data_IF_160638370622
#
_entry.id   IF_160638370622
#
_cell.length_a   1.000
_cell.length_b   1.000
_cell.length_c   1.000
_cell.angle_alpha   90.00
_cell.angle_beta   90.00
_cell.angle_gamma   90.00
#
_symmetry.space_group_name_H-M   'P 1'
#
loop_
_entity.id
_entity.type
_entity.pdbx_description
1 polymer ?
#
# COMPACT_ATOMS: atom_id res chain seq x y z
N UNK A 1 28.84 4.16 -11.98
CA UNK A 1 27.85 2.92 -11.32
C UNK A 1 28.43 1.83 -11.04
N UNK A 2 28.46 2.22 -9.45
CA UNK A 2 28.85 1.42 -8.85
C UNK A 2 28.20 -0.23 -8.80
N UNK A 3 29.52 -1.79 -8.75
CA UNK A 3 28.52 -2.62 -9.13
C UNK A 3 28.01 -2.78 -7.66
N UNK A 4 26.77 -3.22 -7.58
CA UNK A 4 25.90 -3.37 -7.07
C UNK A 4 26.41 -5.14 -6.94
N UNK A 5 26.49 -6.44 -6.81
CA UNK A 5 26.82 -7.37 -6.74
C UNK A 5 27.26 -7.54 -5.38
N UNK A 6 27.76 -6.60 -4.43
CA UNK A 6 28.92 -6.92 -3.49
C UNK A 6 28.14 -7.45 -1.84
N UNK A 7 26.94 -6.64 -2.18
CA UNK A 7 26.47 -6.34 -0.81
C UNK A 7 25.46 -8.05 -0.59
N UNK A 8 25.67 -8.23 0.49
CA UNK A 8 25.52 -10.00 0.91
C UNK A 8 23.68 -9.62 1.57
N UNK A 9 23.27 -10.68 1.41
CA UNK A 9 21.84 -11.06 1.65
C UNK A 9 21.22 -10.59 2.58
N UNK A 10 22.18 -10.67 4.19
CA UNK A 10 22.01 -10.09 5.03
C UNK A 10 21.81 -8.30 5.16
N UNK A 11 22.91 -7.70 4.69
CA UNK A 11 23.16 -6.63 4.27
C UNK A 11 21.47 -5.68 3.37
N UNK A 12 21.22 -6.60 2.60
CA UNK A 12 19.65 -6.08 1.57
C UNK A 12 18.82 -6.26 2.89
N UNK A 13 18.30 -7.21 3.28
CA UNK A 13 17.50 -7.66 4.39
C UNK A 13 17.73 -6.76 5.46
N UNK A 14 18.31 -6.03 6.10
CA UNK A 14 18.59 -4.97 7.20
C UNK A 14 18.11 -3.60 6.30
N UNK A 15 18.86 -3.32 5.13
CA UNK A 15 18.86 -2.34 3.97
C UNK A 15 16.90 -2.54 3.78
N UNK A 16 16.27 -3.11 3.61
CA UNK A 16 15.07 -3.29 3.19
C UNK A 16 13.81 -3.23 5.11
N UNK A 17 14.65 -3.00 5.85
CA UNK A 17 14.03 -3.05 7.18
C UNK A 17 13.60 -3.86 7.73
N UNK A 18 13.41 -5.45 7.38
CA UNK A 18 13.74 -6.35 8.55
C UNK A 18 14.84 -7.29 9.49
N UNK A 19 13.98 -6.85 10.68
CA UNK A 19 14.82 -7.40 11.80
C UNK A 19 15.71 -8.67 11.95
N UNK A 20 15.73 -9.42 10.65
CA UNK A 20 16.51 -10.55 10.56
C UNK A 20 15.91 -11.49 9.34
N UNK A 21 17.65 -12.02 9.05
CA UNK A 21 17.31 -12.20 7.62
C UNK A 21 16.01 -13.58 7.26
N UNK A 22 15.85 -14.28 8.47
CA UNK A 22 14.78 -15.51 8.49
C UNK A 22 13.74 -14.79 7.65
N UNK A 23 13.08 -13.50 8.51
CA UNK A 23 12.01 -13.05 7.71
C UNK A 23 12.07 -12.48 6.36
N UNK A 24 13.17 -11.86 6.18
CA UNK A 24 13.29 -10.98 4.96
C UNK A 24 13.09 -12.58 3.71
N UNK A 25 14.29 -14.06 4.28
CA UNK A 25 13.91 -15.38 3.16
C UNK A 25 12.63 -15.28 3.32
N UNK A 26 12.07 -15.48 4.04
CA UNK A 26 10.46 -15.72 4.07
C UNK A 26 9.51 -15.22 3.12
N UNK A 27 9.57 -14.08 3.17
CA UNK A 27 8.82 -12.76 2.70
C UNK A 27 9.25 -12.72 1.07
N UNK A 28 10.72 -13.03 0.87
CA UNK A 28 11.20 -12.84 -0.21
C UNK A 28 10.64 -14.25 -0.82
N UNK A 29 10.85 -15.71 -0.51
CA UNK A 29 10.17 -16.52 -1.17
C UNK A 29 8.90 -16.19 -1.55
N UNK A 30 8.10 -15.99 -0.24
CA UNK A 30 6.65 -15.96 -0.81
C UNK A 30 6.44 -15.12 -1.83
N UNK A 31 7.00 -14.49 -2.03
CA UNK A 31 6.73 -13.07 -2.99
C UNK A 31 7.53 -13.37 -4.17
N UNK A 32 8.94 -14.33 -4.45
CA UNK A 32 9.62 -14.40 -5.54
C UNK A 32 9.55 -16.08 -6.09
N UNK A 33 8.50 -16.41 -5.19
CA UNK A 33 8.42 -17.98 -5.85
C UNK A 33 9.69 -18.61 -4.91
N UNK A 34 10.94 -18.14 -5.15
CA UNK A 34 12.17 -18.61 -4.71
C UNK A 34 13.04 -18.00 -3.45
N UNK A 35 13.94 -18.71 -3.01
CA UNK A 35 14.89 -17.91 -2.43
C UNK A 35 15.99 -16.86 -2.98
N UNK A 36 16.12 -16.34 -2.41
CA UNK A 36 17.29 -14.84 -2.49
C UNK A 36 18.25 -15.22 -3.02
N UNK A 37 18.89 -16.51 -2.57
CA UNK A 37 20.25 -16.81 -2.80
C UNK A 37 20.28 -17.44 -4.06
N UNK A 38 19.13 -17.96 -4.37
CA UNK A 38 18.78 -18.57 -6.14
C UNK A 38 18.09 -17.59 -7.21
N UNK A 39 17.39 -16.68 -6.10
CA UNK A 39 17.63 -15.55 -7.05
C UNK A 39 18.48 -14.68 -7.70
N UNK A 40 19.88 -14.44 -6.44
CA UNK A 40 20.87 -13.84 -7.22
C UNK A 40 22.10 -14.70 -8.36
N UNK A 41 21.82 -16.29 -8.23
CA UNK A 41 22.26 -17.09 -9.44
C UNK A 41 21.34 -16.87 -10.99
N UNK A 42 20.74 -16.38 -10.72
CA UNK A 42 20.10 -16.24 -12.05
C UNK A 42 20.55 -14.98 -12.86
N UNK A 43 20.28 -15.35 -14.64
CA UNK A 43 21.27 -14.31 -14.95
C UNK A 43 20.08 -13.23 -15.32
N UNK A 44 21.44 -12.15 -15.25
CA UNK A 44 21.15 -10.50 -15.79
C UNK A 44 19.71 -10.31 -16.57
N UNK A 45 19.88 -11.37 -17.45
CA UNK A 45 18.49 -11.52 -18.64
C UNK A 45 17.15 -11.83 -18.35
N UNK A 46 16.84 -12.31 -16.81
CA UNK A 46 15.81 -12.57 -16.25
C UNK A 46 15.05 -11.22 -15.56
N UNK A 47 14.02 -10.96 -16.31
CA UNK A 47 13.37 -10.17 -15.63
C UNK A 47 11.97 -10.55 -14.29
N UNK A 48 12.00 -10.25 -13.42
CA UNK A 48 10.48 -10.46 -12.64
C UNK A 48 9.82 -9.13 -12.13
N UNK A 49 8.24 -9.59 -12.92
CA UNK A 49 6.92 -8.94 -12.94
C UNK A 49 6.49 -9.40 -12.34
N UNK A 50 5.74 -8.90 -10.93
CA UNK A 50 4.80 -9.51 -10.29
C UNK A 50 5.16 -10.54 -9.75
N UNK A 51 6.34 -11.01 -9.28
CA UNK A 51 6.97 -11.82 -8.23
C UNK A 51 7.09 -13.30 -9.38
N UNK A 52 6.95 -13.09 -11.11
CA UNK A 52 6.77 -14.07 -11.98
C UNK A 52 8.27 -13.94 -12.41
N UNK A 53 8.46 -14.78 -13.19
CA UNK A 53 10.12 -14.72 -13.61
C UNK A 53 9.89 -14.94 -15.15
N UNK A 54 10.45 -13.99 -16.19
CA UNK A 54 10.86 -14.24 -17.34
C UNK A 54 12.14 -14.09 -18.60
N UNK A 55 12.53 -14.93 -19.11
CA UNK A 55 13.35 -15.00 -19.64
C UNK A 55 13.17 -13.94 -20.72
N UNK A 56 14.10 -13.17 -21.74
CA UNK A 56 14.13 -12.25 -22.66
C UNK A 56 12.97 -12.29 -23.95
N UNK A 57 13.19 -14.17 -24.07
CA UNK A 57 12.68 -14.34 -24.90
C UNK A 57 11.20 -15.71 -25.02
N UNK A 58 11.09 -15.43 -23.15
CA UNK A 58 9.72 -16.39 -23.07
C UNK A 58 9.43 -17.69 -22.85
N UNK A 59 11.05 -17.95 -22.76
CA UNK A 59 11.61 -19.28 -22.51
C UNK A 59 11.36 -19.78 -21.03
N UNK A 60 11.00 -21.20 -20.97
CA UNK A 60 10.85 -21.46 -19.39
C UNK A 60 12.45 -21.89 -19.04
N UNK A 61 12.78 -21.43 -17.72
CA UNK A 61 14.00 -21.76 -17.05
C UNK A 61 14.05 -23.03 -16.92
N UNK A 62 14.27 -24.35 -17.98
CA UNK A 62 14.43 -25.53 -17.35
C UNK A 62 15.26 -26.15 -16.91
N UNK A 63 16.40 -25.31 -16.05
CA UNK A 63 17.27 -26.02 -14.22
C UNK A 63 16.82 -25.64 -13.65
N UNK A 64 15.24 -25.41 -13.20
CA UNK A 64 14.74 -25.22 -11.85
C UNK A 64 13.60 -26.03 -11.64
N UNK A 65 14.17 -27.46 -10.95
CA UNK A 65 12.68 -28.35 -10.47
C UNK A 65 11.55 -28.40 -11.36
N UNK A 66 11.11 -29.41 -11.49
CA UNK A 66 9.93 -29.87 -11.85
C UNK A 66 8.57 -29.48 -12.02
N UNK A 67 8.69 -28.53 -10.78
CA UNK A 67 7.16 -27.94 -9.95
C UNK A 67 7.35 -26.49 -10.53
N UNK A 68 7.89 -25.85 -11.34
CA UNK A 68 8.30 -24.52 -12.29
C UNK A 68 6.92 -24.87 -13.27
N UNK A 69 7.73 -26.07 -14.23
CA UNK A 69 6.41 -25.94 -15.52
C UNK A 69 5.20 -26.16 -15.73
N UNK A 70 4.52 -26.54 -14.74
CA UNK A 70 2.87 -26.50 -14.54
C UNK A 70 2.71 -24.88 -14.23
N UNK A 71 3.50 -24.17 -13.34
CA UNK A 71 3.23 -22.78 -13.22
C UNK A 71 3.84 -22.09 -14.29
N UNK A 72 4.76 -22.21 -15.56
CA UNK A 72 4.94 -21.59 -16.73
C UNK A 72 3.94 -21.68 -17.62
N UNK A 73 3.36 -22.96 -17.73
CA UNK A 73 1.72 -22.86 -18.43
C UNK A 73 1.12 -21.96 -18.17
N UNK A 74 0.29 -22.13 -16.94
CA UNK A 74 -0.58 -21.01 -16.51
C UNK A 74 -0.40 -19.64 -16.31
N UNK A 75 1.07 -19.59 -16.44
CA UNK A 75 1.56 -18.08 -16.70
C UNK A 75 1.67 -17.58 -17.63
N UNK A 76 1.90 -18.48 -18.88
CA UNK A 76 1.96 -17.62 -20.48
C UNK A 76 0.42 -17.58 -20.66
N UNK A 77 -0.67 -18.05 -20.37
CA UNK A 77 -1.74 -17.82 -20.62
C UNK A 77 -2.25 -16.50 -20.22
N UNK A 78 -1.54 -15.77 -19.05
CA UNK A 78 -2.20 -14.84 -18.36
C UNK A 78 -0.84 -13.84 -19.39
N UNK A 79 -2.05 -12.86 -19.82
CA UNK A 79 -1.67 -11.39 -20.59
C UNK A 79 -0.88 -11.09 -19.81
N UNK A 80 0.42 -10.09 -20.25
CA UNK A 80 1.58 -9.37 -19.98
C UNK A 80 0.89 -8.52 -19.28
N UNK A 81 0.16 -8.13 -18.26
CA UNK A 81 -0.08 -7.01 -17.35
C UNK A 81 1.21 -6.57 -17.22
N UNK A 82 1.18 -5.88 -17.91
CA UNK A 82 2.61 -4.65 -17.46
C UNK A 82 1.68 -4.18 -16.00
N UNK A 83 3.02 -4.43 -15.72
CA UNK A 83 3.15 -3.13 -14.15
C UNK A 83 1.83 -1.89 -14.89
N UNK A 84 0.93 -1.97 -14.66
CA UNK A 84 0.45 -0.76 -14.99
C UNK A 84 0.44 -0.26 -13.75
N UNK A 85 1.44 0.61 -13.77
CA UNK A 85 1.06 1.98 -13.18
C UNK A 85 0.64 3.01 -13.13
N UNK A 86 -0.48 3.18 -12.40
CA UNK A 86 -1.49 4.31 -13.07
C UNK A 86 -0.49 5.36 -13.57
N UNK A 87 -0.94 6.25 -14.53
CA UNK A 87 -0.31 7.15 -15.02
C UNK A 87 -1.31 8.49 -13.44
N UNK A 88 -0.37 8.93 -12.55
CA UNK A 88 -0.42 9.75 -12.09
C UNK A 88 0.63 10.78 -11.58
N UNK A 89 0.51 11.84 -11.32
CA UNK A 89 1.52 12.66 -10.87
C UNK A 89 1.16 12.26 -9.08
N UNK A 90 2.57 12.13 -8.33
CA UNK A 90 3.07 12.15 -7.37
C UNK A 90 4.07 12.97 -6.71
N UNK A 91 3.83 13.74 -5.88
CA UNK A 91 4.32 14.78 -5.47
C UNK A 91 4.57 14.65 -3.85
N UNK A 92 5.76 15.25 -3.88
CA UNK A 92 5.86 15.73 -2.34
C UNK A 92 5.54 16.64 -1.57
N UNK A 93 4.63 16.72 -0.55
CA UNK A 93 3.76 18.07 0.21
C UNK A 93 4.14 18.13 1.67
N UNK A 94 4.09 18.98 2.00
CA UNK A 94 3.91 19.58 3.70
C UNK A 94 3.18 19.49 3.73
N UNK A 95 1.84 18.61 4.74
CA UNK A 95 0.74 18.37 4.85
C UNK A 95 0.91 18.86 6.38
N UNK A 96 -0.52 19.70 6.82
CA UNK A 96 -0.69 20.20 8.42
C UNK A 96 -1.37 18.91 8.92
N UNK A 97 -1.43 19.18 9.92
CA UNK A 97 -2.29 18.07 11.23
C UNK A 97 -3.25 17.63 10.63
N UNK A 98 -3.72 17.09 11.04
CA UNK A 98 -5.05 16.16 10.93
C UNK A 98 -6.19 15.84 12.43
N UNK A 99 -6.52 16.66 12.85
CA UNK A 99 -7.36 16.19 13.77
C UNK A 99 -8.84 15.09 13.49
N UNK A 100 -8.90 13.73 14.12
CA UNK A 100 -9.51 12.97 13.73
C UNK A 100 -10.73 12.13 14.72
N UNK A 101 -11.47 12.34 14.56
CA UNK A 101 -12.65 11.18 15.03
C UNK A 101 -12.86 10.04 14.14
N UNK A 102 -12.91 8.34 15.12
CA UNK A 102 -12.28 7.59 14.30
C UNK A 102 -13.91 6.42 14.50
N UNK A 103 -14.20 5.31 13.80
CA UNK A 103 -14.32 4.36 14.34
C UNK A 103 -13.13 2.86 13.47
N UNK A 104 -12.60 2.31 14.59
CA UNK A 104 -11.50 0.91 14.15
C UNK A 104 -12.43 -0.31 13.37
N UNK A 105 -11.63 -0.54 12.77
CA UNK A 105 -12.18 -1.39 11.71
C UNK A 105 -10.75 -2.74 12.15
N UNK A 106 -10.84 -3.87 12.30
CA UNK A 106 -10.25 -5.03 12.42
C UNK A 106 -10.29 -5.70 11.69
N UNK A 107 -9.38 -6.22 10.44
CA UNK A 107 -9.72 -7.39 9.36
C UNK A 107 -9.61 -6.92 7.99
N UNK A 108 -10.33 -7.33 7.21
CA UNK A 108 -9.66 -7.22 5.39
C UNK A 108 -10.42 -6.14 5.38
N UNK A 109 -9.38 -4.80 4.23
CA UNK A 109 -9.58 -3.95 3.54
C UNK A 109 -11.07 -3.57 3.16
N UNK A 110 -11.52 -4.61 2.71
CA UNK A 110 -13.10 -4.17 1.84
C UNK A 110 -14.27 -4.58 2.85
N UNK A 111 -13.85 -4.59 3.72
CA UNK A 111 -15.21 -4.54 5.02
C UNK A 111 -15.18 -3.11 5.51
N UNK A 112 -14.29 -2.40 5.63
CA UNK A 112 -13.95 -0.85 6.63
C UNK A 112 -15.63 -0.09 6.06
N UNK A 113 -16.17 -0.84 5.40
CA UNK A 113 -17.44 0.53 5.16
C UNK A 113 -18.70 0.10 6.55
N UNK A 114 -18.08 -0.82 7.13
CA UNK A 114 -19.00 -0.97 7.91
C UNK A 114 -18.46 -0.06 9.48
N UNK A 115 -16.95 -0.02 9.12
CA UNK A 115 -17.12 1.07 10.51
C UNK A 115 -17.57 2.33 10.06
N UNK A 116 -17.19 2.73 8.86
CA UNK A 116 -17.71 4.05 8.01
C UNK A 116 -19.41 4.17 8.77
N UNK A 117 -19.97 3.51 8.50
CA UNK A 117 -21.51 3.03 8.51
C UNK A 117 -21.65 3.86 10.42
N UNK A 118 -21.07 3.31 11.39
CA UNK A 118 -21.32 3.44 12.90
C UNK A 118 -20.60 4.50 13.00
N UNK A 119 -19.61 5.14 12.59
CA UNK A 119 -18.92 6.56 12.54
C UNK A 119 -19.91 7.49 11.92
N UNK A 120 -20.63 7.18 10.91
CA UNK A 120 -21.53 8.47 10.51
C UNK A 120 -22.64 8.44 10.93
N UNK A 121 -23.84 6.94 11.75
CA UNK A 121 -24.28 7.07 12.37
C UNK A 121 -23.94 7.31 13.72
N UNK A 122 -23.19 7.39 14.71
CA UNK A 122 -22.55 8.75 15.71
C UNK A 122 -22.24 10.27 15.29
N UNK A 123 -21.42 10.39 14.14
CA UNK A 123 -21.32 12.01 14.07
C UNK A 123 -22.40 12.41 13.41
N UNK A 124 -23.40 11.92 11.92
CA UNK A 124 -24.48 12.86 11.80
C UNK A 124 -25.23 13.60 12.50
N UNK A 125 -25.90 12.49 13.83
CA UNK A 125 -27.11 13.92 14.80
C UNK A 125 -26.03 14.65 15.74
N UNK A 126 -25.32 14.57 15.43
CA UNK A 126 -23.97 15.50 16.15
C UNK A 126 -23.81 16.99 15.59
N UNK A 127 -24.26 16.77 14.16
CA UNK A 127 -23.73 17.99 13.17
C UNK A 127 -22.18 18.23 13.04
N UNK A 128 -21.38 16.91 13.24
CA UNK A 128 -20.08 17.00 13.04
C UNK A 128 -20.37 16.46 11.16
N UNK A 129 -20.87 16.40 10.59
CA UNK A 129 -20.86 16.17 9.23
C UNK A 129 -21.87 17.08 8.26
N UNK A 130 -20.72 17.70 7.11
CA UNK A 130 -21.40 18.45 6.23
C UNK A 130 -20.97 18.22 4.95
N UNK A 131 -21.53 18.95 3.69
CA UNK A 131 -20.68 19.27 2.48
C UNK A 131 -19.35 19.38 2.03
N UNK A 132 -18.91 19.78 3.22
CA UNK A 132 -17.37 19.83 3.11
C UNK A 132 -16.34 18.28 4.15
N UNK A 133 -16.93 18.17 4.96
CA UNK A 133 -16.40 17.02 5.79
C UNK A 133 -15.71 16.26 4.83
N UNK A 134 -14.07 15.77 5.27
CA UNK A 134 -13.61 14.75 4.73
C UNK A 134 -13.39 14.02 5.43
N UNK A 135 -13.40 12.44 4.29
CA UNK A 135 -12.94 10.95 5.22
C UNK A 135 -11.48 10.94 5.35
N UNK A 136 -11.21 10.30 6.19
CA UNK A 136 -10.02 9.66 5.77
C UNK A 136 -9.44 8.34 6.88
N UNK A 137 -9.02 7.15 5.60
CA UNK A 137 -8.53 6.21 6.27
C UNK A 137 -7.16 5.77 6.60
N UNK A 138 -7.19 5.57 7.84
CA UNK A 138 -5.98 5.64 8.64
C UNK A 138 -5.54 4.50 8.75
N UNK A 139 -4.19 3.55 8.38
CA UNK A 139 -3.62 2.38 8.09
C UNK A 139 -2.38 2.49 9.58
N UNK A 140 -2.55 1.07 9.92
CA UNK A 140 -1.69 0.79 10.87
C UNK A 140 -0.91 -0.42 11.08
N UNK A 141 -1.14 -1.07 10.57
CA UNK A 141 -0.65 -2.36 10.05
C UNK A 141 0.09 -2.41 8.40
N UNK A 142 0.78 -3.69 8.34
CA UNK A 142 1.48 -3.54 7.06
C UNK A 142 0.82 -4.91 6.49
N UNK A 143 -0.09 -5.27 5.49
CA UNK A 143 -0.67 -6.47 5.40
C UNK A 143 0.29 -7.44 4.79
N UNK A 144 1.26 -7.06 4.22
CA UNK A 144 2.25 -8.21 3.48
C UNK A 144 2.96 -8.81 4.92
N UNK A 145 2.73 -8.42 6.54
CA UNK A 145 3.27 -9.05 7.52
C UNK A 145 2.45 -9.27 8.48
N UNK A 146 1.54 -9.04 8.28
CA UNK A 146 0.29 -8.81 9.41
C UNK A 146 -1.00 -9.74 8.96
N UNK A 147 -1.35 -10.97 9.40
CA UNK A 147 -2.44 -11.66 9.07
C UNK A 147 -3.77 -10.74 8.40
N UNK A 148 -4.65 -10.74 7.64
CA UNK A 148 -5.87 -10.32 7.55
C UNK A 148 -6.67 -9.87 8.44
N UNK A 149 -6.79 -10.50 9.19
CA UNK A 149 -7.80 -10.55 10.57
C UNK A 149 -7.44 -9.71 11.66
N UNK A 150 -6.17 -9.27 11.34
CA UNK A 150 -5.10 -8.56 12.93
C UNK A 150 -4.91 -6.77 11.90
N UNK A 151 -5.91 -6.84 10.80
CA UNK A 151 -5.04 -5.66 10.23
C UNK A 151 -5.93 -4.38 10.57
N UNK A 152 -5.72 -3.45 11.31
CA UNK A 152 -6.13 -2.22 11.91
C UNK A 152 -5.94 -1.25 10.83
N UNK A 153 -7.47 -0.50 10.82
CA UNK A 153 -7.87 0.55 10.04
C UNK A 153 -9.29 1.50 10.78
N UNK A 154 -8.58 3.28 10.26
CA UNK A 154 -9.36 3.74 11.13
C UNK A 154 -10.11 4.18 10.37
N UNK A 155 -11.57 3.81 10.15
CA UNK A 155 -12.48 5.26 9.13
C UNK A 155 -12.82 6.04 9.73
N UNK A 156 -12.17 7.34 9.26
CA UNK A 156 -12.11 8.24 10.01
C UNK A 156 -12.91 9.73 9.35
N UNK A 157 -13.36 11.03 10.14
CA UNK A 157 -13.71 11.97 9.58
C UNK A 157 -12.69 13.48 10.07
N UNK A 158 -12.10 14.41 9.18
CA UNK A 158 -11.62 15.48 9.91
C UNK A 158 -12.75 16.26 10.82
N UNK A 159 -12.23 16.23 11.92
CA UNK A 159 -12.81 17.89 12.47
C UNK A 159 -12.24 18.66 13.06
N UNK A 160 -12.58 19.98 13.19
CA UNK A 160 -12.15 21.30 13.06
C UNK A 160 -11.74 21.67 14.66
N UNK A 161 -12.31 21.56 15.33
CA UNK A 161 -13.03 21.60 16.91
C UNK A 161 -12.80 20.56 17.59
N UNK A 162 -12.23 20.48 19.15
CA UNK A 162 -12.34 19.14 19.86
C UNK A 162 -13.90 18.77 20.33
N UNK A 163 -13.80 17.33 19.89
CA UNK A 163 -15.24 16.26 20.06
C UNK A 163 -14.49 15.44 21.66
N UNK A 164 -15.81 15.94 22.14
CA UNK A 164 -16.50 14.59 23.07
C UNK A 164 -16.34 13.82 22.51
N UNK A 165 -15.65 12.94 22.72
CA UNK A 165 -16.13 10.99 21.80
C UNK A 165 -16.95 10.14 23.39
N UNK A 166 -17.15 9.13 22.67
CA UNK A 166 -17.74 8.36 23.46
C UNK A 166 -18.12 6.87 22.70
N UNK A 167 -18.46 5.60 23.58
CA UNK A 167 -18.30 4.44 22.80
C UNK A 167 -17.51 4.13 21.97
N UNK A 168 -17.93 3.06 20.67
CA UNK A 168 -16.58 2.89 19.66
C UNK A 168 -16.05 3.84 19.20
N UNK A 169 -15.79 5.03 19.53
CA UNK A 169 -15.42 6.02 18.41
C UNK A 169 -14.39 6.72 19.37
N UNK A 170 -13.06 6.70 18.56
CA UNK A 170 -12.21 7.09 19.29
C UNK A 170 -11.58 9.01 18.76
N UNK A 171 -10.73 9.49 18.92
CA UNK A 171 -9.76 10.67 18.80
C UNK A 171 -8.53 10.57 18.55
N UNK A 172 -8.09 10.42 17.39
CA UNK A 172 -6.89 10.25 16.95
C UNK A 172 -6.31 11.56 16.10
N UNK A 173 -4.56 11.67 16.01
CA UNK A 173 -3.91 13.04 15.16
C UNK A 173 -3.30 12.09 13.81
N UNK A 174 -3.23 12.53 13.17
CA UNK A 174 -2.41 12.45 11.51
C UNK A 174 -1.53 13.70 12.15
N UNK A 175 -0.02 13.28 12.17
CA UNK A 175 1.12 14.36 12.30
C UNK A 175 1.45 15.15 11.01
N UNK A 176 1.28 16.43 11.37
CA UNK A 176 2.22 17.41 9.91
C UNK A 176 3.33 16.81 9.86
N UNK A 177 3.81 16.75 8.59
CA UNK A 177 5.06 16.43 8.02
C UNK A 177 5.33 16.36 6.29
N UNK A 178 6.62 15.88 5.86
CA UNK A 178 6.33 15.71 4.62
C UNK A 178 5.68 14.58 4.14
N UNK A 179 5.14 14.66 3.45
CA UNK A 179 4.09 13.17 2.40
C UNK A 179 4.39 13.38 1.19
N UNK A 180 4.97 11.84 0.51
CA UNK A 180 4.52 11.14 -0.61
C UNK A 180 3.14 10.80 -1.20
N UNK A 181 2.29 11.95 -2.05
CA UNK A 181 1.08 12.21 -2.21
C UNK A 181 0.72 11.59 -3.73
N UNK A 182 0.14 10.72 -3.87
CA UNK A 182 -0.39 10.81 -5.53
C UNK A 182 -2.19 10.62 -5.31
N UNK A 183 -2.50 11.38 -6.23
CA UNK A 183 -3.85 11.93 -6.81
C UNK A 183 -4.42 10.87 -7.64
N UNK A 184 -5.57 9.94 -7.30
CA UNK A 184 -6.18 8.98 -7.77
C UNK A 184 -7.22 9.29 -8.22
N UNK A 185 -8.33 8.98 -9.08
CA UNK A 185 -9.68 8.56 -9.54
C UNK A 185 -9.96 7.44 -9.92
N UNK A 186 -10.32 6.74 -8.82
CA UNK A 186 -10.06 4.87 -9.22
C UNK A 186 -11.70 4.30 -8.41
N UNK A 187 -11.98 3.31 -9.17
CA UNK A 187 -13.05 2.54 -8.83
C UNK A 187 -12.45 1.95 -7.68
N UNK A 188 -13.19 0.77 -6.76
CA UNK A 188 -12.87 0.07 -5.72
C UNK A 188 -11.82 -1.15 -5.72
N UNK A 189 -12.06 -1.41 -7.24
CA UNK A 189 -11.17 -2.19 -7.39
C UNK A 189 -9.57 -2.00 -8.05
N UNK A 190 -9.61 -0.36 -8.06
CA UNK A 190 -8.14 -0.70 -8.21
C UNK A 190 -7.49 -0.08 -7.47
N UNK A 191 -7.85 0.21 -6.20
CA UNK A 191 -7.31 0.49 -4.90
C UNK A 191 -5.67 -0.01 -4.60
N UNK A 192 -5.79 -1.74 -5.17
CA UNK A 192 -4.21 -2.51 -4.98
C UNK A 192 -3.26 -1.83 -6.33
N UNK A 193 -3.49 -1.63 -7.45
CA UNK A 193 -3.08 -1.10 -8.25
C UNK A 193 -2.77 0.08 -7.91
N UNK A 194 -3.21 1.62 -7.29
CA UNK A 194 -3.38 3.01 -7.13
C UNK A 194 -1.94 2.64 -5.86
N UNK A 195 -2.24 1.85 -4.59
CA UNK A 195 -0.84 1.79 -4.02
C UNK A 195 0.38 1.22 -4.33
N UNK A 196 0.19 0.13 -5.23
CA UNK A 196 1.59 -0.46 -5.78
C UNK A 196 1.83 0.84 -6.73
N UNK A 197 1.43 1.42 -7.22
CA UNK A 197 2.25 2.68 -7.84
C UNK A 197 2.70 3.66 -6.79
N UNK A 198 2.16 3.94 -5.86
CA UNK A 198 2.98 4.35 -4.91
C UNK A 198 3.86 4.08 -4.36
N UNK A 199 4.08 2.67 -4.18
CA UNK A 199 5.16 1.80 -3.71
C UNK A 199 6.02 2.02 -4.60
N UNK A 200 5.77 1.69 -5.76
CA UNK A 200 6.63 1.42 -6.75
C UNK A 200 7.96 2.98 -7.14
N UNK A 201 7.03 3.86 -7.02
CA UNK A 201 7.35 5.74 -7.22
C UNK A 201 7.84 5.66 -5.95
N UNK A 202 7.91 5.30 -4.76
CA UNK A 202 8.44 5.40 -3.53
C UNK A 202 10.49 5.10 -4.04
N UNK A 203 10.36 3.47 -4.29
CA UNK A 203 11.56 3.03 -4.64
C UNK A 203 12.58 3.31 -5.46
N UNK A 204 12.65 4.84 -6.30
CA UNK A 204 12.72 5.41 -7.49
C UNK A 204 13.11 6.75 -6.88
N UNK A 205 12.23 7.56 -5.67
CA UNK A 205 12.45 8.48 -5.85
C UNK A 205 13.51 8.87 -4.75
N UNK A 206 14.21 8.50 -4.29
CA UNK A 206 15.75 8.99 -3.43
C UNK A 206 14.58 9.06 -1.98
N UNK A 207 13.43 8.86 -2.02
CA UNK A 207 12.94 8.86 -0.39
C UNK A 207 12.58 7.72 0.22
N UNK A 208 12.10 7.54 1.35
CA UNK A 208 12.05 6.31 2.15
C UNK A 208 10.90 6.45 3.09
N UNK A 209 10.01 5.58 3.67
CA UNK A 209 8.77 5.74 4.54
C UNK A 209 9.69 5.98 5.84
N UNK A 210 8.69 7.57 6.24
CA UNK A 210 8.78 8.52 7.39
C UNK A 210 7.75 7.95 8.31
N UNK A 211 8.32 8.35 9.50
CA UNK A 211 7.77 8.64 10.88
C UNK A 211 6.51 8.54 10.55
N UNK A 212 5.32 8.68 10.97
CA UNK A 212 3.93 9.24 10.61
C UNK A 212 3.09 7.79 10.12
N UNK A 213 1.81 8.27 9.80
CA UNK A 213 0.56 7.39 9.66
C UNK A 213 0.09 7.34 8.61
N UNK A 214 0.55 6.27 7.62
CA UNK A 214 -0.42 6.34 5.90
C UNK A 214 -1.81 6.63 6.05
N UNK A 215 -2.10 6.94 4.87
CA UNK A 215 -3.59 7.11 5.08
C UNK A 215 -3.69 7.60 3.59
N UNK A 216 -5.53 7.34 3.33
CA UNK A 216 -5.86 7.94 2.10
C UNK A 216 -6.56 9.37 2.56
N UNK A 217 -7.28 10.02 1.92
CA UNK A 217 -8.07 11.34 2.11
C UNK A 217 -8.91 11.49 1.08
N UNK A 218 -10.09 11.36 0.96
CA UNK A 218 -11.11 11.05 0.61
C UNK A 218 -12.04 12.94 -0.09
N UNK A 219 -12.12 13.20 -1.29
CA UNK A 219 -12.45 14.10 -1.74
C UNK A 219 -14.01 14.34 -2.44
N UNK A 220 -14.44 13.16 -2.52
CA UNK A 220 -15.73 13.42 -3.01
C UNK A 220 -16.50 11.64 -2.05
N UNK A 221 -18.40 11.85 -2.05
CA UNK A 221 -18.94 11.01 -2.37
C UNK A 221 -18.91 9.82 -3.58
N UNK A 222 -18.15 8.58 -3.34
CA UNK A 222 -18.22 8.40 -4.58
C UNK A 222 -19.83 7.48 -5.17
N UNK A 223 -20.69 7.57 -4.11
CA UNK A 223 -22.24 7.19 -4.92
C UNK A 223 -22.70 8.37 -5.80
N UNK A 224 -21.90 9.64 -5.48
CA UNK A 224 -22.65 10.89 -6.21
C UNK A 224 -21.34 11.01 -7.14
N UNK A 225 -20.34 10.24 -7.77
CA UNK A 225 -19.52 10.57 -8.68
C UNK A 225 -20.63 9.31 -10.01
N UNK A 226 -20.54 9.95 -11.24
CA UNK A 226 -21.47 9.75 -12.44
C UNK A 226 -20.91 7.98 -12.72
N UNK A 227 -19.19 7.91 -12.54
CA UNK A 227 -18.82 6.99 -12.92
C UNK A 227 -18.55 5.64 -11.62
N UNK A 228 -19.16 6.29 -9.99
CA UNK A 228 -18.83 5.40 -8.85
C UNK A 228 -17.43 5.14 -8.50
N UNK A 229 -16.16 6.16 -8.89
CA UNK A 229 -15.32 6.39 -8.94
C UNK A 229 -14.97 7.07 -7.27
N UNK A 230 -13.71 6.98 -6.60
CA UNK A 230 -13.24 7.54 -5.58
C UNK A 230 -12.37 8.47 -6.12
N UNK A 231 -12.08 9.84 -5.57
CA UNK A 231 -11.30 10.77 -5.81
C UNK A 231 -10.54 10.56 -4.40
N UNK A 232 -9.69 10.03 -4.06
CA UNK A 232 -8.92 9.74 -3.53
C UNK A 232 -7.02 9.94 -3.00
N UNK A 233 -6.53 10.60 -2.75
CA UNK A 233 -5.38 10.65 -2.25
C UNK A 233 -4.82 10.24 -1.43
N UNK A 234 -3.71 9.30 -2.03
CA UNK A 234 -2.71 8.34 -1.26
C UNK A 234 -1.44 9.25 -0.70
N UNK A 235 -1.68 9.36 1.11
CA UNK A 235 -0.67 10.08 1.14
C UNK A 235 0.41 8.80 2.04
N UNK A 236 1.47 8.73 1.62
CA UNK A 236 2.52 8.16 2.61
C UNK A 236 3.57 9.16 3.12
N UNK A 237 3.71 9.11 4.51
CA UNK A 237 4.81 9.90 5.13
C UNK A 237 6.16 9.63 4.59
N UNK A 238 7.39 10.41 4.42
CA UNK A 238 8.86 10.34 3.97
C UNK A 238 9.93 11.20 4.66
N UNK A 239 10.69 10.55 4.51
CA UNK A 239 11.86 11.08 4.82
C UNK A 239 12.98 11.26 3.27
N UNK A 240 13.93 11.85 3.32
CA UNK A 240 15.28 12.05 2.07
C UNK A 240 15.76 10.23 2.89
N UNK A 241 16.55 9.78 2.07
CA UNK A 241 17.43 8.43 1.98
C UNK A 241 18.55 8.60 2.85
#
# INVERSE_FOLDING_TARGET
MQDSTKDTISEIAFRCGFINVSSFSRAFKSFFGVSAKEFRRLDKAIYIKNGIRYSKNCKPISKIGKNIQQVNEQICSVELNELIIMDTKIEIKQMPELNLIYCRHMGAFNKIGQAYEKLFKWAVPRGLVTSSTKTVTVYHDDPAVTGVEKVRQDASIIVEKDVKVEGEIGKSTVSAGKYAIGHFEIKETEFELAWNTMCSWLTESGYQPGEGSTYELYHNDYNEHPEHKFIVDICIPVKPL
#
